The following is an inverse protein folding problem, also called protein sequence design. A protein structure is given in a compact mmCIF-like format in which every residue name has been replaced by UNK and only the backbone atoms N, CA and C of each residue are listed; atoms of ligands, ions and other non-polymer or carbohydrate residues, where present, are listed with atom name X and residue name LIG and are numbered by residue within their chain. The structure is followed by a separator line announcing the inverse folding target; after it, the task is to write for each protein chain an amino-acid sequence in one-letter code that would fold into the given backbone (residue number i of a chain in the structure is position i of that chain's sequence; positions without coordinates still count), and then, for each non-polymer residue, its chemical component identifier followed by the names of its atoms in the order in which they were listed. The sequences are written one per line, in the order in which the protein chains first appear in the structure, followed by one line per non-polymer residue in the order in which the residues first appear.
data_IF_331904296867
#
_entry.id   IF_331904296867
#
_cell.length_a   1.000
_cell.length_b   1.000
_cell.length_c   1.000
_cell.angle_alpha   90.00
_cell.angle_beta   90.00
_cell.angle_gamma   90.00
#
_symmetry.space_group_name_H-M   'P 1'
#
loop_
_entity.id
_entity.type
_entity.pdbx_description
1 polymer ?
#
# COMPACT_ATOMS: atom_id res chain seq x y z
N UNK A 1 6.52 4.21 -67.08
CA UNK A 1 7.56 4.75 -66.35
C UNK A 1 6.79 4.87 -65.04
N UNK A 2 5.48 4.03 -64.66
CA UNK A 2 5.27 3.86 -63.31
C UNK A 2 5.18 2.32 -62.57
N UNK A 3 6.05 1.48 -62.89
CA UNK A 3 6.41 0.25 -62.24
C UNK A 3 7.56 0.23 -61.73
N UNK A 4 8.58 1.44 -60.99
CA UNK A 4 9.83 1.17 -60.73
C UNK A 4 10.26 1.77 -59.27
N UNK A 5 8.97 2.42 -58.90
CA UNK A 5 8.87 3.18 -57.61
C UNK A 5 8.53 2.29 -56.14
N UNK A 6 8.03 0.90 -56.46
CA UNK A 6 7.73 0.08 -55.46
C UNK A 6 8.65 -0.87 -55.08
N UNK A 7 9.43 -0.81 -55.31
CA UNK A 7 10.55 -2.57 -54.49
C UNK A 7 11.52 -1.51 -53.88
N UNK A 8 11.67 -0.59 -53.30
CA UNK A 8 12.71 0.32 -51.87
C UNK A 8 11.47 0.31 -50.33
N UNK A 9 10.85 -0.16 -50.51
CA UNK A 9 10.20 0.34 -49.04
C UNK A 9 9.27 -1.12 -48.00
N UNK A 10 10.29 -2.03 -48.21
CA UNK A 10 10.76 -3.22 -47.70
C UNK A 10 11.70 -3.03 -46.85
N UNK A 11 12.10 -1.68 -46.40
CA UNK A 11 12.92 -1.75 -45.07
C UNK A 11 12.72 -2.59 -44.19
N UNK A 12 13.43 -3.59 -43.86
CA UNK A 12 13.88 -4.39 -42.48
C UNK A 12 12.75 -3.64 -41.61
N UNK A 13 11.86 -4.09 -40.79
CA UNK A 13 11.45 -4.40 -39.75
C UNK A 13 11.72 -5.28 -38.85
N UNK A 14 12.92 -4.63 -38.21
CA UNK A 14 13.68 -4.87 -37.10
C UNK A 14 12.49 -5.75 -35.98
N UNK A 15 12.65 -7.03 -36.42
CA UNK A 15 11.68 -7.59 -35.18
C UNK A 15 11.64 -7.19 -33.75
N UNK A 16 11.39 -6.40 -33.35
CA UNK A 16 11.37 -5.22 -31.91
C UNK A 16 11.31 -6.38 -31.10
N UNK A 17 11.67 -7.66 -30.57
CA UNK A 17 11.40 -7.96 -29.44
C UNK A 17 10.25 -7.13 -28.40
N UNK A 18 9.50 -7.61 -28.34
CA UNK A 18 8.33 -7.22 -27.31
C UNK A 18 9.74 -7.15 -26.30
N UNK A 19 9.94 -6.41 -26.09
CA UNK A 19 10.42 -6.22 -24.44
C UNK A 19 9.59 -6.30 -23.41
N UNK A 20 9.45 -7.64 -22.16
CA UNK A 20 8.73 -7.99 -21.89
C UNK A 20 8.81 -7.36 -20.51
N UNK A 21 7.62 -6.58 -20.68
CA UNK A 21 7.87 -5.12 -18.97
C UNK A 21 8.05 -5.72 -17.70
N UNK A 22 7.59 -7.28 -17.33
CA UNK A 22 8.29 -7.45 -15.66
C UNK A 22 9.14 -8.03 -15.90
N UNK A 23 10.03 -8.03 -17.13
CA UNK A 23 11.34 -8.17 -16.66
C UNK A 23 11.94 -6.80 -15.85
N UNK A 24 12.12 -5.97 -16.91
CA UNK A 24 12.36 -4.64 -16.96
C UNK A 24 11.98 -4.40 -15.58
N UNK A 25 10.61 -4.04 -14.84
CA UNK A 25 10.20 -4.14 -13.46
C UNK A 25 11.36 -4.88 -12.79
N UNK A 26 11.61 -5.90 -13.07
CA UNK A 26 12.42 -6.98 -11.58
C UNK A 26 14.03 -6.10 -11.88
N UNK A 27 14.38 -5.85 -13.03
CA UNK A 27 15.84 -5.27 -12.98
C UNK A 27 15.53 -3.61 -11.99
N UNK A 28 14.84 -2.90 -12.66
CA UNK A 28 14.66 -1.85 -12.27
C UNK A 28 14.49 -1.64 -10.55
N UNK A 29 13.56 -2.53 -10.34
CA UNK A 29 12.95 -3.02 -8.96
C UNK A 29 14.48 -2.99 -7.91
N UNK A 30 14.97 -4.50 -8.10
CA UNK A 30 16.07 -4.49 -7.62
C UNK A 30 17.19 -3.40 -7.39
N UNK A 31 17.32 -2.87 -8.70
CA UNK A 31 18.94 -2.03 -8.94
C UNK A 31 18.65 -0.94 -7.69
N UNK A 32 17.31 -0.01 -7.84
CA UNK A 32 16.52 1.07 -7.14
C UNK A 32 16.34 0.64 -5.52
N UNK A 33 16.12 -0.84 -5.34
CA UNK A 33 15.51 -1.18 -4.03
C UNK A 33 17.22 -1.94 -3.25
N UNK A 34 17.91 -2.02 -4.07
CA UNK A 34 19.72 -2.57 -3.62
C UNK A 34 19.87 -0.93 -2.81
N UNK A 35 20.03 0.29 -3.61
CA UNK A 35 20.34 1.94 -3.47
C UNK A 35 19.90 1.82 -2.04
N UNK A 36 18.43 1.89 -2.06
CA UNK A 36 17.61 2.45 -1.53
C UNK A 36 18.10 1.44 0.32
N UNK A 37 18.18 -0.07 -0.09
CA UNK A 37 18.44 -0.94 1.09
C UNK A 37 19.94 -0.83 1.80
N UNK A 38 20.97 -0.35 1.05
CA UNK A 38 22.35 0.23 1.82
C UNK A 38 22.58 1.90 1.87
N UNK A 39 22.22 2.62 0.92
CA UNK A 39 22.01 4.01 1.46
C UNK A 39 20.97 4.02 2.36
N UNK A 40 19.98 4.11 2.94
CA UNK A 40 19.21 4.48 3.81
C UNK A 40 19.54 4.47 4.56
N UNK A 41 19.86 5.36 6.06
CA UNK A 41 20.40 5.04 7.48
C UNK A 41 19.25 4.11 8.00
N UNK A 42 20.57 3.73 8.98
CA UNK A 42 19.43 2.91 9.88
C UNK A 42 18.42 3.33 10.61
N UNK A 43 17.22 2.81 10.91
CA UNK A 43 15.85 2.82 11.68
C UNK A 43 15.32 4.46 11.09
N UNK A 44 15.47 4.70 10.20
CA UNK A 44 15.36 6.00 8.97
C UNK A 44 13.65 5.80 8.39
N UNK A 45 14.13 4.69 8.31
CA UNK A 45 11.93 4.19 7.91
C UNK A 45 11.19 4.16 9.28
N UNK A 46 9.93 4.79 8.64
CA UNK A 46 9.08 5.03 9.98
C UNK A 46 8.80 3.26 10.61
N UNK A 47 8.65 3.08 12.05
CA UNK A 47 8.79 2.31 13.21
C UNK A 47 9.88 1.46 12.71
N UNK A 48 11.26 2.06 12.41
CA UNK A 48 12.22 1.42 11.83
C UNK A 48 12.97 0.02 13.18
N UNK A 49 12.78 0.72 14.02
CA UNK A 49 13.12 -0.37 16.09
C UNK A 49 12.32 -0.79 15.83
N UNK A 50 11.09 -1.00 16.29
CA UNK A 50 9.73 -1.37 16.03
C UNK A 50 10.08 -2.30 15.07
N UNK A 51 10.50 -2.59 13.87
CA UNK A 51 9.98 -3.51 12.84
C UNK A 51 11.56 -4.36 12.90
N UNK A 52 12.41 -4.01 13.38
CA UNK A 52 13.87 -4.71 13.57
C UNK A 52 13.36 -5.64 15.00
N UNK A 53 12.98 -5.40 15.91
CA UNK A 53 12.94 -5.99 17.12
C UNK A 53 11.88 -6.83 16.84
N UNK A 54 10.89 -6.73 16.23
CA UNK A 54 10.02 -7.69 15.79
C UNK A 54 10.52 -8.74 15.04
N UNK A 55 11.05 -8.50 13.96
CA UNK A 55 12.39 -9.47 13.11
C UNK A 55 12.88 -10.52 13.94
N UNK A 56 13.63 -9.60 14.19
CA UNK A 56 14.93 -10.20 15.39
C UNK A 56 14.04 -11.20 16.81
N UNK A 57 13.29 -11.25 17.18
CA UNK A 57 12.61 -11.70 18.24
C UNK A 57 11.84 -12.96 17.48
N UNK A 58 10.93 -12.54 15.90
CA UNK A 58 10.61 -14.37 15.38
C UNK A 58 11.71 -15.09 15.41
N UNK A 59 12.87 -14.75 15.23
CA UNK A 59 14.09 -15.85 14.89
C UNK A 59 14.83 -15.79 16.38
N UNK A 60 14.41 -15.38 17.69
CA UNK A 60 15.32 -15.62 19.04
C UNK A 60 16.45 -14.49 18.83
N UNK A 61 16.79 -13.71 17.95
CA UNK A 61 18.03 -13.05 17.93
C UNK A 61 17.64 -11.92 18.82
N UNK A 62 16.73 -11.76 20.03
CA UNK A 62 16.66 -10.61 21.13
C UNK A 62 17.80 -10.13 21.58
N UNK A 63 17.77 -8.58 21.30
CA UNK A 63 19.23 -7.61 22.00
C UNK A 63 18.77 -6.42 22.00
N UNK A 64 19.42 -5.91 22.73
CA UNK A 64 19.45 -4.35 22.96
C UNK A 64 20.35 -3.69 22.25
N UNK A 65 18.64 -3.06 21.79
CA UNK A 65 19.23 -1.49 20.61
C UNK A 65 18.77 -0.27 21.09
N UNK A 66 19.42 0.01 22.50
CA UNK A 66 18.94 1.39 23.55
C UNK A 66 19.80 1.90 23.01
N UNK A 67 21.23 1.72 22.57
CA UNK A 67 22.41 2.58 22.23
C UNK A 67 22.40 2.93 20.78
N UNK A 68 21.43 1.94 19.74
CA UNK A 68 21.28 2.68 18.62
C UNK A 68 19.71 3.46 18.43
N UNK A 69 20.34 4.51 18.46
CA UNK A 69 19.33 5.80 18.57
C UNK A 69 18.33 5.52 17.19
N UNK A 70 17.15 5.89 17.73
CA UNK A 70 16.32 6.11 16.65
C UNK A 70 16.14 7.53 16.50
N UNK A 71 16.12 8.08 14.80
CA UNK A 71 16.02 9.06 14.59
C UNK A 71 14.47 9.85 14.97
N UNK A 72 14.77 10.64 15.91
CA UNK A 72 13.43 10.86 16.38
C UNK A 72 12.90 12.05 15.46
N UNK A 73 11.60 11.85 14.89
CA UNK A 73 11.05 13.03 14.09
C UNK A 73 11.36 14.27 14.31
N UNK A 74 12.30 14.91 15.32
CA UNK A 74 12.66 16.19 16.16
C UNK A 74 14.02 16.00 15.85
N UNK A 75 14.76 15.01 15.82
CA UNK A 75 16.35 15.38 15.35
C UNK A 75 16.70 14.80 13.91
N UNK A 76 15.97 14.44 13.08
CA UNK A 76 15.65 14.08 11.92
C UNK A 76 17.34 13.74 10.66
N UNK A 77 17.14 13.75 10.12
CA UNK A 77 17.94 13.49 9.25
C UNK A 77 19.49 13.64 8.89
N UNK A 78 19.74 14.59 9.71
CA UNK A 78 20.95 15.97 9.51
C UNK A 78 21.80 14.86 10.27
N UNK A 79 21.27 14.87 11.74
CA UNK A 79 21.97 14.26 12.59
C UNK A 79 22.61 12.31 12.11
N UNK A 80 21.09 11.95 11.54
CA UNK A 80 21.35 10.53 11.69
C UNK A 80 22.32 10.36 10.37
N UNK A 81 22.51 11.44 9.01
CA UNK A 81 23.72 11.66 7.99
C UNK A 81 24.76 11.32 8.37
N UNK A 82 24.46 12.94 9.52
CA UNK A 82 26.31 13.06 10.17
C UNK A 82 27.20 11.61 10.56
N UNK A 83 26.51 11.14 11.53
CA UNK A 83 26.71 9.69 12.01
C UNK A 83 26.76 9.00 11.20
N UNK A 84 26.05 8.82 9.98
CA UNK A 84 26.45 7.42 8.92
C UNK A 84 27.63 7.95 8.35
N UNK A 85 27.97 9.20 8.57
CA UNK A 85 29.40 9.23 7.40
C UNK A 85 30.34 9.31 8.42
N UNK A 86 30.44 9.25 9.86
CA UNK A 86 31.74 8.90 10.71
C UNK A 86 32.05 7.52 10.47
N UNK A 87 33.08 7.57 10.79
CA UNK A 87 33.75 6.29 11.23
C UNK A 87 33.67 5.74 12.25
N UNK A 88 33.28 6.31 13.42
CA UNK A 88 32.69 5.76 14.28
C UNK A 88 30.89 4.48 14.56
N UNK A 89 30.45 5.43 13.40
CA UNK A 89 28.76 4.59 12.98
C UNK A 89 29.16 3.47 12.13
N UNK A 90 30.63 3.25 11.29
CA UNK A 90 30.46 2.43 10.78
C UNK A 90 31.08 0.72 11.96
N UNK A 91 32.01 1.38 12.41
CA UNK A 91 32.42 0.70 13.34
C UNK A 91 31.20 -0.11 14.63
N UNK A 92 30.32 1.02 14.94
CA UNK A 92 29.16 0.42 16.07
C UNK A 92 27.84 -0.33 15.35
N UNK A 93 27.76 0.07 13.89
CA UNK A 93 27.18 -0.83 13.35
C UNK A 93 27.60 -1.88 12.41
N UNK A 94 28.29 -2.07 11.89
CA UNK A 94 28.93 -3.12 11.41
C UNK A 94 30.12 -4.20 12.11
N UNK A 95 30.63 -3.68 12.65
CA UNK A 95 31.57 -4.51 13.52
C UNK A 95 31.36 -4.52 14.54
N UNK A 96 30.63 -4.06 15.54
CA UNK A 96 30.47 -4.42 16.91
C UNK A 96 29.35 -5.37 16.71
N UNK A 97 29.84 -6.57 17.70
CA UNK A 97 28.73 -7.55 17.48
C UNK A 97 27.55 -7.31 18.82
N UNK A 98 26.46 -7.63 18.69
CA UNK A 98 25.58 -7.67 19.52
C UNK A 98 25.50 -8.75 20.67
N UNK A 99 24.97 -7.97 21.55
CA UNK A 99 25.09 -8.82 23.20
C UNK A 99 23.58 -9.52 22.88
N UNK A 100 23.25 -10.74 22.69
CA UNK A 100 21.98 -11.63 23.13
C UNK A 100 21.19 -11.38 24.32
N UNK A 101 20.25 -10.99 24.49
CA UNK A 101 19.68 -10.91 25.54
C UNK A 101 18.44 -11.70 25.88
N UNK A 102 17.50 -12.61 26.39
CA UNK A 102 16.68 -13.03 27.32
C UNK A 102 15.37 -12.44 26.58
N UNK A 103 14.63 -13.16 25.65
CA UNK A 103 13.04 -12.32 25.34
C UNK A 103 12.78 -11.32 26.21
N UNK A 104 11.83 -10.77 26.46
CA UNK A 104 11.01 -9.56 27.11
C UNK A 104 12.19 -8.76 28.61
N UNK A 105 13.30 -8.79 28.40
CA UNK A 105 14.56 -8.21 29.05
C UNK A 105 14.96 -7.18 27.80
N UNK A 106 14.73 -6.72 26.95
CA UNK A 106 14.86 -5.71 25.71
C UNK A 106 14.59 -4.29 26.95
N UNK A 107 15.31 -3.45 26.99
CA UNK A 107 14.74 -2.05 27.10
C UNK A 107 13.78 -1.20 27.02
N UNK A 108 13.59 -1.56 26.04
CA UNK A 108 12.22 -1.01 25.10
C UNK A 108 11.26 -2.01 25.16
N UNK A 109 10.01 -1.46 25.75
CA UNK A 109 8.84 -2.56 25.80
C UNK A 109 7.88 -2.97 24.67
N UNK A 110 8.07 -1.79 23.72
CA UNK A 110 7.04 -2.05 22.95
C UNK A 110 7.02 -3.34 21.80
N UNK A 111 7.53 -4.02 22.09
CA UNK A 111 7.24 -5.72 21.58
C UNK A 111 8.36 -6.53 22.25
N UNK A 112 7.76 -7.21 23.72
CA UNK A 112 8.45 -7.95 24.73
C UNK A 112 8.73 -9.56 24.26
N UNK A 113 7.46 -9.89 23.78
CA UNK A 113 6.97 -11.17 22.90
C UNK A 113 7.23 -11.54 21.34
N UNK A 114 7.09 -12.43 20.93
CA UNK A 114 6.48 -12.86 19.38
C UNK A 114 5.20 -12.76 19.01
N UNK A 115 4.86 -11.86 17.86
CA UNK A 115 4.12 -11.91 17.52
C UNK A 115 3.01 -12.68 17.68
N UNK A 116 1.94 -12.91 17.53
CA UNK A 116 0.63 -14.10 17.45
C UNK A 116 0.58 -14.05 15.66
N UNK A 117 0.52 -15.48 15.69
CA UNK A 117 0.13 -15.92 13.94
C UNK A 117 -0.98 -15.28 13.64
N UNK A 118 -2.11 -14.63 14.23
CA UNK A 118 -3.25 -13.95 13.88
C UNK A 118 -2.98 -12.68 13.44
N UNK A 119 -1.77 -12.07 14.03
CA UNK A 119 -1.36 -10.87 13.67
C UNK A 119 -0.80 -10.71 12.78
N UNK A 120 -1.19 -9.14 12.13
CA UNK A 120 0.14 -8.73 10.71
C UNK A 120 1.20 -8.44 10.82
N UNK A 121 1.15 -8.56 12.25
CA UNK A 121 2.91 -8.03 12.45
C UNK A 121 3.84 -9.49 12.45
N UNK A 122 3.17 -10.81 12.41
CA UNK A 122 3.56 -12.07 12.48
C UNK A 122 3.92 -12.17 10.70
N UNK A 123 3.11 -11.98 9.91
CA UNK A 123 2.98 -12.20 8.86
C UNK A 123 3.72 -11.31 8.08
N UNK A 124 3.53 -9.90 8.51
CA UNK A 124 4.67 -8.94 7.93
C UNK A 124 5.81 -8.73 7.75
N UNK A 125 6.87 -9.64 9.40
CA UNK A 125 7.71 -9.75 9.28
C UNK A 125 8.60 -11.06 9.31
N UNK A 126 7.62 -11.81 8.22
CA UNK A 126 8.64 -13.41 8.20
C UNK A 126 9.68 -12.97 7.04
N UNK A 127 9.39 -12.30 6.01
CA UNK A 127 10.55 -12.21 4.91
C UNK A 127 11.85 -11.25 5.70
N UNK A 128 11.52 -10.20 6.16
CA UNK A 128 12.20 -9.09 7.31
C UNK A 128 13.37 -9.94 8.50
N UNK A 129 12.55 -11.02 8.87
CA UNK A 129 13.26 -12.13 10.19
C UNK A 129 13.92 -13.21 9.39
N UNK A 130 13.61 -13.99 8.61
CA UNK A 130 14.61 -14.72 7.50
C UNK A 130 15.90 -13.41 7.43
N UNK A 131 15.89 -12.70 6.91
CA UNK A 131 16.42 -11.67 6.33
C UNK A 131 17.53 -11.11 7.56
N UNK A 132 17.67 -10.98 8.76
CA UNK A 132 17.77 -10.76 10.22
C UNK A 132 18.84 -11.97 9.69
N UNK A 133 17.91 -13.52 10.27
CA UNK A 133 18.27 -14.87 10.65
C UNK A 133 19.77 -14.69 9.44
N UNK A 134 19.25 -14.76 8.30
CA UNK A 134 20.67 -14.67 7.42
C UNK A 134 21.87 -13.38 7.70
N UNK A 135 21.39 -12.25 7.98
CA UNK A 135 22.48 -11.41 8.31
C UNK A 135 23.27 -11.97 9.69
N UNK A 136 22.51 -12.59 10.89
CA UNK A 136 23.48 -12.91 11.88
C UNK A 136 24.21 -14.13 11.67
N UNK A 137 23.96 -15.36 10.58
CA UNK A 137 24.71 -16.09 10.61
C UNK A 137 25.91 -15.86 9.51
N UNK A 138 25.97 -14.27 8.93
CA UNK A 138 26.99 -13.68 8.31
C UNK A 138 28.44 -13.07 9.00
N UNK A 139 27.61 -11.86 9.75
CA UNK A 139 28.16 -11.67 11.34
C UNK A 139 27.22 -11.27 12.00
N UNK A 140 27.16 -10.93 12.94
CA UNK A 140 26.07 -10.73 14.63
C UNK A 140 25.92 -9.71 14.67
N UNK A 141 26.19 -8.16 13.92
CA UNK A 141 26.05 -6.99 14.01
C UNK A 141 24.72 -6.41 13.75
N UNK A 142 24.25 -5.40 14.19
CA UNK A 142 22.91 -4.83 13.86
C UNK A 142 23.09 -3.98 12.59
N UNK A 143 24.12 -4.05 11.92
CA UNK A 143 24.70 -3.25 10.83
C UNK A 143 24.10 -4.33 9.38
N UNK A 144 24.40 -5.55 9.83
CA UNK A 144 25.00 -6.58 8.74
C UNK A 144 23.56 -7.56 9.01
N UNK A 145 22.92 -7.05 9.93
CA UNK A 145 21.26 -7.91 10.34
C UNK A 145 20.61 -7.35 9.10
N UNK A 146 20.58 -5.85 9.68
CA UNK A 146 19.69 -4.72 8.87
C UNK A 146 19.93 -5.03 7.29
N UNK A 147 20.99 -4.65 6.91
CA UNK A 147 21.69 -4.58 5.73
C UNK A 147 21.09 -5.49 4.88
N UNK A 148 20.96 -7.11 5.22
CA UNK A 148 20.78 -8.78 4.58
C UNK A 148 19.44 -8.68 4.83
N UNK A 149 18.50 -8.04 5.93
CA UNK A 149 17.26 -7.96 5.87
C UNK A 149 16.64 -7.28 4.79
N UNK A 150 17.02 -5.60 4.67
CA UNK A 150 16.69 -4.50 3.81
C UNK A 150 17.02 -5.30 2.02
N UNK A 151 18.21 -6.13 1.70
CA UNK A 151 18.43 -7.02 0.50
C UNK A 151 17.64 -8.04 0.59
N UNK A 152 17.32 -9.28 1.40
CA UNK A 152 16.44 -10.10 1.30
C UNK A 152 15.19 -9.82 1.20
N UNK A 153 14.58 -8.50 1.94
CA UNK A 153 13.17 -7.75 1.67
C UNK A 153 12.83 -7.47 0.00
N UNK A 154 14.20 -6.79 -0.35
CA UNK A 154 14.12 -6.17 -2.11
C UNK A 154 14.11 -7.17 -2.96
N UNK A 155 14.76 -7.85 -2.45
CA UNK A 155 14.65 -9.48 -3.64
C UNK A 155 13.23 -10.16 -3.83
N UNK A 156 13.24 -10.53 -2.21
CA UNK A 156 11.16 -11.19 -2.31
C UNK A 156 10.15 -10.51 -2.76
N UNK A 157 9.98 -9.49 -2.34
CA UNK A 157 8.81 -8.56 -2.42
C UNK A 157 8.99 -8.31 -4.42
N UNK A 158 10.58 -7.79 -4.70
CA UNK A 158 10.21 -7.85 -5.79
C UNK A 158 10.06 -8.72 -6.97
N UNK A 159 10.49 -10.00 -6.48
CA UNK A 159 9.88 -11.39 -7.52
C UNK A 159 8.30 -11.49 -7.04
N UNK A 160 7.86 -11.62 -5.76
CA UNK A 160 6.89 -11.68 -5.76
C UNK A 160 6.08 -10.79 -6.72
N UNK A 161 6.18 -9.54 -6.72
CA UNK A 161 5.80 -8.45 -7.84
C UNK A 161 6.00 -8.70 -9.40
N UNK A 162 7.00 -9.50 -9.57
CA UNK A 162 7.42 -9.72 -10.83
C UNK A 162 6.57 -11.30 -11.47
N UNK A 163 6.34 -11.66 -10.63
CA UNK A 163 5.08 -12.94 -10.57
C UNK A 163 3.27 -12.37 -10.81
N UNK A 164 3.39 -11.79 -10.36
CA UNK A 164 2.14 -10.96 -10.04
C UNK A 164 1.75 -10.38 -11.74
N UNK A 165 2.81 -9.44 -12.34
CA UNK A 165 2.84 -8.13 -13.44
C UNK A 165 2.68 -9.64 -14.34
N UNK A 166 3.81 -10.35 -14.40
CA UNK A 166 3.55 -11.24 -15.42
C UNK A 166 2.16 -12.03 -15.27
N UNK A 167 1.76 -12.26 -14.29
CA UNK A 167 0.41 -13.12 -14.35
C UNK A 167 -0.67 -12.57 -14.47
N UNK A 168 -1.11 -11.29 -14.73
CA UNK A 168 -1.68 -10.28 -14.56
C UNK A 168 -2.08 -10.39 -16.55
N UNK A 169 -2.98 -10.34 -17.04
CA UNK A 169 -3.70 -10.37 -18.08
C UNK A 169 -3.35 -8.67 -19.16
N UNK A 170 -3.98 -8.05 -17.98
CA UNK A 170 -4.37 -6.37 -18.53
C UNK A 170 -4.02 -5.10 -17.47
N UNK A 171 -3.62 -4.51 -17.76
CA UNK A 171 -3.63 -3.02 -16.63
C UNK A 171 -1.93 -3.42 -15.94
N UNK A 172 -0.85 -3.99 -16.67
CA UNK A 172 0.56 -4.19 -16.31
C UNK A 172 0.86 -3.46 -15.83
N UNK A 173 0.69 -1.87 -16.63
CA UNK A 173 1.64 -0.80 -16.65
C UNK A 173 1.23 0.00 -15.17
N UNK A 174 0.05 -0.22 -14.74
CA UNK A 174 -0.07 0.17 -13.26
C UNK A 174 -0.05 -1.04 -12.04
N UNK A 175 0.51 -1.51 -12.44
CA UNK A 175 1.01 -2.52 -11.19
C UNK A 175 2.46 -2.27 -11.22
N UNK A 176 3.26 -1.87 -12.02
CA UNK A 176 4.70 -1.19 -12.27
C UNK A 176 4.80 -0.23 -11.84
N UNK A 177 4.05 0.79 -12.33
CA UNK A 177 4.15 2.51 -12.18
C UNK A 177 3.43 2.68 -10.46
N UNK A 178 2.83 1.82 -10.02
CA UNK A 178 2.70 1.59 -8.27
C UNK A 178 3.39 0.99 -7.35
N UNK A 179 4.39 -0.13 -7.72
CA UNK A 179 5.66 -0.75 -7.29
C UNK A 179 6.46 0.00 -7.29
N UNK A 180 7.04 0.85 -8.45
CA UNK A 180 8.21 1.80 -8.61
C UNK A 180 8.07 3.11 -8.12
N UNK A 181 6.82 3.56 -7.34
CA UNK A 181 6.90 4.48 -6.48
C UNK A 181 7.91 4.54 -5.53
N UNK A 182 8.69 5.24 -5.23
CA UNK A 182 9.17 5.59 -3.72
C UNK A 182 9.07 5.41 -2.50
N UNK A 183 8.16 5.50 -1.97
CA UNK A 183 7.30 4.90 -0.88
C UNK A 183 7.09 3.20 -0.93
N UNK A 184 6.72 2.46 -2.24
CA UNK A 184 6.65 1.46 -2.22
C UNK A 184 7.75 0.30 -2.49
N UNK A 185 9.06 1.09 -3.60
CA UNK A 185 10.59 0.88 -3.17
C UNK A 185 11.01 1.13 -1.72
N UNK A 186 10.86 1.95 -0.93
CA UNK A 186 10.85 2.29 0.26
C UNK A 186 11.16 1.12 1.23
N UNK A 187 9.42 0.82 1.62
CA UNK A 187 8.70 -0.45 1.86
C UNK A 187 9.19 -1.58 1.52
N UNK A 188 9.79 -1.36 0.73
CA UNK A 188 10.32 -3.11 0.01
C UNK A 188 12.00 -2.94 0.54
N UNK A 189 12.72 -1.82 0.47
CA UNK A 189 14.09 -1.79 0.91
C UNK A 189 13.98 -1.51 2.44
N UNK A 190 12.87 -1.60 3.10
CA UNK A 190 12.71 -1.77 5.25
C UNK A 190 12.38 -3.23 5.65
N UNK A 191 12.57 -2.37 6.97
CA UNK A 191 11.87 -4.14 7.54
C UNK A 191 10.02 -4.30 7.72
N UNK A 192 9.68 -3.21 7.10
CA UNK A 192 8.16 -2.82 7.38
C UNK A 192 7.23 -4.13 6.71
N UNK A 193 6.36 -4.63 7.34
CA UNK A 193 5.06 -5.10 7.06
C UNK A 193 4.47 -4.63 6.02
N UNK A 194 4.52 -2.72 5.22
CA UNK A 194 4.03 -2.71 4.48
C UNK A 194 4.07 -3.04 2.90
N UNK A 195 5.21 -3.70 2.93
CA UNK A 195 5.55 -4.63 1.34
C UNK A 195 4.87 -5.41 1.12
N UNK A 196 4.49 -6.56 2.07
CA UNK A 196 3.78 -7.46 1.94
C UNK A 196 2.46 -6.94 1.84
N UNK A 197 2.31 -6.01 2.74
CA UNK A 197 0.27 -5.73 2.52
C UNK A 197 0.27 -5.28 1.12
N UNK A 198 1.06 -4.25 0.05
CA UNK A 198 1.33 -4.23 -0.84
C UNK A 198 1.37 -4.98 -2.34
N UNK A 199 2.25 -6.08 -1.68
CA UNK A 199 2.36 -7.48 -2.27
C UNK A 199 1.25 -8.54 -2.44
N UNK A 200 0.18 -8.60 -1.36
CA UNK A 200 -1.00 -9.14 -1.48
C UNK A 200 -2.00 -8.12 -1.52
N UNK A 201 -2.17 -7.45 -1.73
CA UNK A 201 -3.12 -6.32 -2.42
C UNK A 201 -2.83 -6.59 -3.74
N UNK A 202 -1.96 -6.66 -4.64
CA UNK A 202 -1.78 -6.33 -6.01
C UNK A 202 -2.06 -7.74 -6.13
N UNK A 203 -1.88 -8.90 -5.39
CA UNK A 203 -2.29 -10.14 -5.56
C UNK A 203 -3.71 -10.65 -5.83
N UNK A 204 -4.51 -9.65 -4.86
CA UNK A 204 -5.80 -10.13 -5.27
C UNK A 204 -6.46 -9.07 -6.10
N UNK A 205 -6.05 -7.80 -6.16
CA UNK A 205 -6.62 -7.50 -7.99
C UNK A 205 -5.94 -8.09 -9.21
N UNK A 206 -4.59 -8.86 -8.86
CA UNK A 206 -4.51 -9.89 -10.11
C UNK A 206 -5.25 -10.53 -10.59
N UNK A 207 -6.08 -11.18 -9.38
CA UNK A 207 -7.14 -12.04 -9.41
C UNK A 207 -8.46 -11.72 -10.29
N UNK A 208 -8.53 -10.75 -9.56
CA UNK A 208 -10.01 -9.62 -9.79
C UNK A 208 -10.21 -9.63 -11.54
N UNK A 209 -8.86 -8.57 -11.69
CA UNK A 209 -8.46 -7.92 -12.95
C UNK A 209 -8.75 -9.81 -14.22
N UNK A 210 -7.70 -10.45 -13.59
CA UNK A 210 -8.03 -11.68 -14.62
C UNK A 210 -9.30 -12.61 -14.88
N UNK A 211 -10.19 -12.40 -13.59
CA UNK A 211 -11.69 -13.14 -13.54
C UNK A 211 -12.05 -12.33 -14.86
N UNK A 212 -12.04 -10.78 -14.53
CA UNK A 212 -12.81 -10.11 -15.30
C UNK A 212 -12.99 -10.03 -17.24
N UNK A 213 -11.08 -10.06 -17.15
CA UNK A 213 -11.13 -10.50 -18.91
C UNK A 213 -11.07 -11.72 -19.44
N UNK A 214 -11.51 -12.70 -18.35
CA UNK A 214 -12.14 -14.18 -18.43
C UNK A 214 -13.62 -14.05 -18.91
N UNK A 215 -13.86 -13.04 -18.09
CA UNK A 215 -15.61 -13.10 -17.45
C UNK A 215 -16.28 -14.58 -17.04
N UNK A 216 -15.03 -14.92 -16.30
CA UNK A 216 -15.56 -16.27 -15.59
C UNK A 216 -14.33 -16.58 -14.62
N UNK A 217 -14.99 -17.03 -13.82
CA UNK A 217 -14.06 -17.43 -12.60
C UNK A 217 -14.14 -18.86 -12.11
N UNK A 218 -12.67 -19.87 -12.85
CA UNK A 218 -12.50 -21.12 -12.63
C UNK A 218 -12.64 -21.85 -11.36
N UNK A 219 -12.50 -22.75 -11.24
CA UNK A 219 -12.85 -23.39 -9.66
C UNK A 219 -11.46 -23.38 -8.61
N UNK A 220 -10.39 -23.54 -9.72
CA UNK A 220 -8.97 -22.70 -9.31
C UNK A 220 -8.75 -21.40 -8.56
N UNK A 221 -9.31 -20.55 -9.40
CA UNK A 221 -9.28 -19.12 -9.00
C UNK A 221 -10.34 -19.10 -7.93
N UNK A 222 -11.20 -19.85 -6.96
CA UNK A 222 -11.89 -19.27 -6.23
C UNK A 222 -11.03 -20.41 -5.28
N UNK A 223 -10.26 -21.21 -5.17
CA UNK A 223 -9.45 -21.25 -3.94
C UNK A 223 -8.46 -20.52 -4.01
N UNK A 224 -7.47 -20.18 -4.89
CA UNK A 224 -6.66 -19.11 -4.87
C UNK A 224 -6.75 -17.48 -4.54
N UNK A 225 -8.49 -17.09 -4.85
CA UNK A 225 -9.00 -16.26 -4.08
C UNK A 225 -9.05 -16.16 -2.22
N UNK A 226 -9.61 -17.71 -2.03
CA UNK A 226 -9.79 -17.70 -0.40
C UNK A 226 -8.51 -17.71 -0.01
N UNK A 227 -7.61 -18.39 -0.31
CA UNK A 227 -5.94 -18.82 0.02
C UNK A 227 -5.79 -16.76 -0.09
N UNK A 228 -5.72 -16.18 -0.52
CA UNK A 228 -5.49 -14.69 -0.70
C UNK A 228 -5.87 -14.20 -0.01
N UNK A 229 -7.14 -13.99 0.33
CA UNK A 229 -8.01 -13.59 1.23
C UNK A 229 -7.67 -13.98 2.49
N UNK A 230 -7.19 -15.72 2.69
CA UNK A 230 -7.36 -15.64 4.76
C UNK A 230 -6.25 -15.06 5.03
N UNK A 231 -4.76 -14.90 3.42
CA UNK A 231 -3.75 -14.14 4.24
C UNK A 231 -3.96 -13.18 4.44
N UNK A 232 -4.48 -12.07 3.71
CA UNK A 232 -5.39 -10.60 3.81
C UNK A 232 -5.69 -10.32 5.01
N UNK A 233 -6.70 -11.27 5.41
CA UNK A 233 -7.50 -10.85 6.69
C UNK A 233 -6.52 -11.02 7.83
N UNK A 234 -5.60 -12.02 8.04
CA UNK A 234 -4.75 -11.83 8.79
C UNK A 234 -3.35 -11.62 8.74
N UNK A 235 -2.86 -11.14 7.38
CA UNK A 235 -1.20 -10.59 7.28
C UNK A 235 -1.21 -9.35 7.12
N UNK A 236 -2.23 -8.56 6.64
CA UNK A 236 -2.64 -7.75 6.06
C UNK A 236 -3.17 -6.27 7.25
N UNK A 237 -2.38 -5.06 7.02
CA UNK A 237 -2.83 -3.82 8.19
C UNK A 237 -4.16 -4.08 7.97
N UNK A 238 -4.81 -3.88 9.04
CA UNK A 238 -6.44 -3.48 9.47
C UNK A 238 -7.51 -2.78 8.01
N UNK A 239 -6.24 -1.43 7.90
CA UNK A 239 -7.61 -0.67 6.88
C UNK A 239 -7.62 -1.62 5.66
N UNK A 240 -6.45 -2.46 4.86
CA UNK A 240 -6.37 -2.99 3.59
C UNK A 240 -7.29 -4.09 3.47
N UNK A 241 -7.89 -4.53 4.70
CA UNK A 241 -9.35 -5.67 4.90
C UNK A 241 -10.57 -5.24 4.28
N UNK A 242 -10.75 -3.93 4.05
CA UNK A 242 -11.91 -3.44 2.70
C UNK A 242 -11.77 -3.82 1.13
N UNK A 243 -10.34 -4.30 1.15
CA UNK A 243 -10.31 -4.72 -0.52
C UNK A 243 -10.56 -6.09 -0.80
N UNK A 244 -10.94 -6.73 0.43
CA UNK A 244 -11.55 -8.14 0.61
C UNK A 244 -13.31 -7.89 0.07
N UNK A 245 -13.95 -6.91 0.39
CA UNK A 245 -14.74 -6.45 -0.19
C UNK A 245 -15.29 -6.99 -1.72
N UNK A 246 -14.40 -6.68 -2.35
CA UNK A 246 -14.09 -7.37 -4.13
C UNK A 246 -14.99 -9.00 -4.17
N UNK A 247 -14.75 -10.20 -2.91
CA UNK A 247 -15.10 -11.46 -2.92
C UNK A 247 -16.79 -10.78 -2.83
N UNK A 248 -17.43 -10.63 -2.15
CA UNK A 248 -18.98 -10.60 -2.67
C UNK A 248 -19.24 -9.17 -4.12
N UNK A 249 -18.53 -8.71 -4.06
CA UNK A 249 -18.88 -8.31 -5.81
C UNK A 249 -18.60 -9.19 -6.70
N UNK A 250 -17.04 -10.13 -6.71
CA UNK A 250 -17.03 -11.18 -7.59
C UNK A 250 -18.48 -12.09 -7.27
N UNK A 251 -18.61 -12.58 -6.23
CA UNK A 251 -19.86 -13.61 -6.30
C UNK A 251 -21.18 -12.66 -6.80
N UNK A 252 -21.38 -11.56 -6.73
CA UNK A 252 -22.55 -10.50 -7.23
C UNK A 252 -22.37 -11.39 -8.71
N UNK A 253 -21.51 -10.36 -9.23
CA UNK A 253 -21.50 -10.43 -10.38
C UNK A 253 -21.18 -11.69 -11.50
N UNK A 254 -20.85 -12.51 -10.91
CA UNK A 254 -20.68 -14.12 -11.14
C UNK A 254 -21.55 -15.26 -11.49
N UNK A 255 -21.72 -15.43 -9.69
CA UNK A 255 -22.96 -16.24 -9.08
C UNK A 255 -24.68 -15.84 -9.54
N UNK A 256 -24.64 -14.45 -9.27
CA UNK A 256 -25.28 -13.43 -9.30
C UNK A 256 -26.16 -12.65 -10.14
N UNK A 257 -25.22 -12.74 -11.33
CA UNK A 257 -25.84 -12.07 -12.50
C UNK A 257 -26.54 -11.09 -12.70
N UNK A 258 -28.04 -11.78 -12.32
CA UNK A 258 -29.45 -10.80 -12.55
C UNK A 258 -29.76 -9.94 -11.37
N UNK A 259 -29.42 -10.57 -10.14
CA UNK A 259 -30.32 -10.17 -9.50
C UNK A 259 -28.70 -8.33 -9.06
N UNK A 260 -27.80 -8.82 -10.00
CA UNK A 260 -26.55 -7.77 -9.70
C UNK A 260 -27.46 -6.46 -10.81
N UNK A 261 -27.93 -7.09 -11.89
CA UNK A 261 -28.82 -6.54 -13.21
C UNK A 261 -30.26 -5.63 -12.38
N UNK A 262 -30.59 -6.27 -11.74
CA UNK A 262 -31.47 -5.54 -10.91
C UNK A 262 -31.28 -4.40 -10.05
N UNK A 263 -29.99 -4.43 -9.18
CA UNK A 263 -29.88 -3.49 -8.39
C UNK A 263 -29.46 -1.91 -9.27
N UNK A 264 -28.71 -2.41 -10.66
CA UNK A 264 -28.22 -1.36 -11.27
C UNK A 264 -29.61 -0.91 -11.59
N UNK A 265 -30.35 -1.18 -11.87
CA UNK A 265 -31.96 -0.24 -12.47
C UNK A 265 -32.34 -0.10 -11.09
N UNK A 266 -32.12 -0.58 -9.70
CA UNK A 266 -32.84 0.42 -8.99
C UNK A 266 -32.09 1.28 -8.54
N UNK A 267 -30.41 1.30 -8.84
CA UNK A 267 -29.85 2.86 -9.01
C UNK A 267 -29.94 3.19 -9.80
N UNK A 268 -30.43 3.25 -11.00
CA UNK A 268 -30.67 4.05 -11.87
C UNK A 268 -32.03 4.51 -11.84
N UNK A 269 -33.60 4.02 -11.27
CA UNK A 269 -34.09 4.28 -10.85
C UNK A 269 -34.19 5.59 -9.82
N UNK A 270 -33.03 5.23 -8.53
CA UNK A 270 -33.44 6.09 -7.53
C UNK A 270 -32.46 7.43 -8.12
N UNK A 271 -31.41 7.53 -9.07
CA UNK A 271 -30.71 8.54 -9.57
C UNK A 271 -31.73 9.65 -10.45
N UNK A 272 -32.81 8.89 -11.47
CA UNK A 272 -34.20 9.40 -12.14
C UNK A 272 -34.88 9.89 -11.01
N UNK A 273 -35.44 9.47 -10.24
CA UNK A 273 -36.34 9.68 -9.08
C UNK A 273 -35.59 10.57 -8.24
N UNK A 274 -35.91 11.95 -7.97
CA UNK A 274 -35.24 12.41 -6.46
C UNK A 274 -36.31 12.36 -5.45
N UNK A 275 -37.16 12.20 -5.30
CA UNK A 275 -37.87 12.15 -3.76
C UNK A 275 -37.39 10.53 -3.35
N UNK A 276 -37.70 9.35 -4.50
CA UNK A 276 -37.38 8.27 -3.89
C UNK A 276 -35.36 8.04 -3.87
N UNK A 277 -34.82 9.09 -3.92
CA UNK A 277 -33.35 9.16 -3.82
C UNK A 277 -33.25 9.84 -2.49
N UNK A 278 -33.85 10.55 -2.26
CA UNK A 278 -33.70 11.33 -0.88
C UNK A 278 -34.11 10.26 -0.02
N UNK A 279 -34.97 9.90 0.01
CA UNK A 279 -35.82 8.54 0.97
C UNK A 279 -35.05 7.22 1.16
N UNK A 280 -34.27 7.08 0.50
CA UNK A 280 -32.90 6.29 0.34
C UNK A 280 -32.05 6.52 0.92
N UNK A 281 -31.28 7.75 0.90
CA UNK A 281 -30.36 8.39 1.51
C UNK A 281 -30.68 8.68 3.36
N UNK A 282 -32.23 9.17 3.31
CA UNK A 282 -32.50 8.80 4.68
C UNK A 282 -32.53 7.70 5.21
N UNK A 283 -32.78 6.73 4.91
CA UNK A 283 -33.13 5.32 5.04
C UNK A 283 -31.35 4.54 5.27
N UNK A 284 -30.68 5.08 4.23
CA UNK A 284 -29.62 4.46 4.13
C UNK A 284 -28.13 5.56 5.34
N UNK A 285 -28.41 6.33 5.61
CA UNK A 285 -27.84 7.37 7.02
C UNK A 285 -28.23 6.53 8.38
N UNK A 286 -29.77 6.41 8.11
CA UNK A 286 -31.03 5.26 9.63
C UNK A 286 -29.68 4.38 10.12
N UNK A 287 -29.94 3.79 8.55
CA UNK A 287 -29.30 2.40 8.70
C UNK A 287 -27.69 2.29 9.47
N UNK A 288 -26.91 3.26 8.39
CA UNK A 288 -25.32 3.38 9.00
C UNK A 288 -25.88 3.99 10.60
N UNK A 289 -26.31 4.97 10.65
CA UNK A 289 -26.57 5.28 12.23
C UNK A 289 -26.76 4.49 13.49
N UNK A 290 -27.65 3.25 13.22
CA UNK A 290 -27.87 2.30 13.62
C UNK A 290 -26.76 1.00 13.75
N UNK A 291 -26.33 0.73 12.79
CA UNK A 291 -24.89 0.01 12.62
C UNK A 291 -23.46 0.33 13.16
N UNK A 292 -23.53 1.78 13.31
CA UNK A 292 -22.09 2.89 13.83
C UNK A 292 -23.27 2.42 15.57
N UNK A 293 -24.13 2.79 16.01
CA UNK A 293 -24.63 2.65 17.68
C UNK A 293 -24.20 1.02 18.03
N UNK A 294 -24.67 0.38 16.97
CA UNK A 294 -24.47 -1.50 17.57
C UNK A 294 -22.80 -1.82 17.74
N UNK A 295 -22.13 -1.74 16.71
CA UNK A 295 -20.68 -2.22 16.11
C UNK A 295 -19.36 -1.14 16.72
N UNK A 296 -19.58 0.00 17.20
CA UNK A 296 -18.25 0.99 17.48
C UNK A 296 -18.53 1.11 19.35
N UNK A 297 -19.21 0.85 19.99
CA UNK A 297 -19.31 0.61 21.25
C UNK A 297 -19.19 2.24 21.69
N UNK A 298 -20.10 2.89 21.15
CA UNK A 298 -20.14 4.32 21.51
C UNK A 298 -21.21 4.56 22.83
N UNK A 299 -21.15 3.63 23.74
CA UNK A 299 -21.51 3.72 25.10
C UNK A 299 -20.95 4.97 26.14
N UNK A 300 -19.58 4.64 25.99
CA UNK A 300 -18.73 5.15 26.77
C UNK A 300 -18.94 6.63 26.90
N UNK A 301 -19.20 7.06 26.10
CA UNK A 301 -19.47 8.74 25.66
C UNK A 301 -20.61 9.27 24.94
N UNK A 302 -21.62 8.48 24.65
CA UNK A 302 -22.50 8.80 24.37
C UNK A 302 -22.47 8.86 22.70
N UNK A 303 -24.01 8.31 22.15
CA UNK A 303 -23.55 8.43 20.59
C UNK A 303 -23.85 10.42 20.11
N UNK A 304 -24.84 11.09 20.34
CA UNK A 304 -24.33 12.09 19.70
C UNK A 304 -22.86 13.00 19.94
N UNK A 305 -22.54 12.56 21.06
CA UNK A 305 -21.20 13.22 21.13
C UNK A 305 -20.09 12.63 20.32
N UNK A 306 -20.37 11.24 20.12
CA UNK A 306 -19.37 10.26 19.46
C UNK A 306 -19.52 10.79 17.55
N UNK A 307 -20.66 11.30 17.40
CA UNK A 307 -21.30 11.63 15.77
C UNK A 307 -20.82 13.19 15.45
N UNK A 308 -20.90 13.77 16.66
CA UNK A 308 -20.48 15.19 16.89
C UNK A 308 -18.51 14.91 16.66
N UNK A 309 -17.89 14.51 17.49
CA UNK A 309 -16.84 14.42 17.61
C UNK A 309 -16.17 13.30 15.94
N UNK A 310 -16.83 13.09 15.26
CA UNK A 310 -16.57 12.32 13.65
C UNK A 310 -17.07 13.66 12.86
N UNK A 311 -17.72 13.87 13.12
CA UNK A 311 -18.21 15.36 12.42
C UNK A 311 -17.32 16.11 12.26
N UNK A 312 -16.61 16.73 13.31
CA UNK A 312 -15.82 17.64 13.92
C UNK A 312 -14.17 17.60 13.49
N UNK A 313 -14.09 16.21 13.84
CA UNK A 313 -12.99 15.33 12.96
C UNK A 313 -12.74 15.58 11.79
N UNK A 314 -13.14 15.17 11.00
CA UNK A 314 -13.22 15.21 9.41
C UNK A 314 -13.13 16.73 9.46
N UNK A 315 -14.23 17.73 9.41
CA UNK A 315 -14.02 18.71 9.23
C UNK A 315 -13.02 19.90 9.41
N UNK A 316 -12.42 19.44 10.45
CA UNK A 316 -10.97 20.30 10.67
C UNK A 316 -10.01 19.41 10.00
N UNK A 317 -9.85 18.04 9.88
CA UNK A 317 -8.81 17.81 9.19
C UNK A 317 -8.72 17.91 7.74
N UNK A 318 -10.27 18.05 7.36
CA UNK A 318 -10.34 18.71 5.89
C UNK A 318 -10.19 19.77 5.21
N UNK A 319 -10.63 20.76 6.47
CA UNK A 319 -10.00 22.03 6.40
C UNK A 319 -8.12 22.40 6.73
N UNK A 320 -7.44 21.37 7.49
CA UNK A 320 -6.11 22.08 7.70
C UNK A 320 -5.21 21.08 6.17
N UNK A 321 -5.28 21.73 5.99
CA UNK A 321 -4.28 21.55 4.19
C UNK A 321 -3.06 20.66 4.84
N UNK A 322 -2.40 20.85 5.90
CA UNK A 322 -1.59 19.88 6.33
C UNK A 322 -1.04 18.91 6.46
N UNK A 323 -2.57 18.23 6.88
CA UNK A 323 -2.76 17.11 7.14
C UNK A 323 -3.50 16.19 5.50
N UNK A 324 -4.22 17.21 4.56
CA UNK A 324 -4.71 16.91 3.59
C UNK A 324 -3.20 17.04 2.41
N UNK A 325 -2.53 17.75 2.84
CA UNK A 325 -1.36 17.82 1.63
C UNK A 325 -0.10 16.99 2.26
N UNK A 326 -0.14 16.70 3.43
CA UNK A 326 0.94 15.91 4.26
C UNK A 326 0.11 14.16 3.53
N UNK A 327 -0.92 14.00 3.37
CA UNK A 327 -1.50 12.34 2.94
C UNK A 327 -1.13 12.91 1.53
N UNK A 328 -1.00 13.57 0.63
CA UNK A 328 -0.96 13.33 -1.13
C UNK A 328 0.38 13.28 -1.21
N UNK A 329 1.17 14.45 -0.09
CA UNK A 329 2.88 14.49 -0.57
C UNK A 329 3.24 12.86 -0.51
N UNK A 330 3.17 12.09 0.49
CA UNK A 330 3.68 11.24 0.89
C UNK A 330 2.64 9.90 0.16
N UNK A 331 1.85 10.36 -0.47
CA UNK A 331 0.85 9.09 -0.97
C UNK A 331 2.18 8.09 -1.84
N UNK A 332 2.85 9.09 -2.42
CA UNK A 332 3.46 8.22 -4.10
C UNK A 332 4.94 8.81 -3.13
N UNK A 333 5.49 9.84 -3.27
CA UNK A 333 6.80 10.02 -3.18
C UNK A 333 7.53 9.88 -2.01
N UNK A 334 7.37 9.91 -0.71
CA UNK A 334 8.03 9.77 0.63
C UNK A 334 7.00 9.18 1.70
N UNK A 335 7.76 8.10 2.85
CA UNK A 335 6.75 7.45 3.19
C UNK A 335 6.17 7.84 4.63
N UNK A 336 7.23 9.05 4.92
CA UNK A 336 7.04 9.69 6.34
C UNK A 336 6.79 11.24 6.05
N UNK A 337 5.36 11.23 6.71
CA UNK A 337 4.81 12.81 6.93
C UNK A 337 5.94 13.92 7.14
N UNK A 338 7.04 13.78 8.10
CA UNK A 338 7.48 14.77 8.37
C UNK A 338 8.87 15.00 8.10
N UNK A 339 9.63 13.74 7.50
CA UNK A 339 10.79 13.44 6.84
C UNK A 339 11.18 12.94 5.61
N UNK A 340 10.72 14.33 4.90
CA UNK A 340 10.86 13.87 3.25
C UNK A 340 11.84 13.77 2.74
N UNK A 341 12.62 12.80 2.17
CA UNK A 341 13.83 12.38 1.70
C UNK A 341 13.66 12.61 0.24
N UNK A 342 12.38 12.83 -0.44
CA UNK A 342 12.05 13.16 -1.49
C UNK A 342 11.40 14.45 -1.95
N UNK A 343 12.22 15.17 -2.64
CA UNK A 343 11.93 16.43 -3.02
C UNK A 343 10.41 16.34 -3.33
N UNK A 344 9.48 17.58 -3.09
CA UNK A 344 8.06 17.58 -3.62
C UNK A 344 7.70 17.57 -5.25
N UNK A 345 8.48 17.82 -6.41
CA UNK A 345 8.35 17.94 -7.56
C UNK A 345 8.57 16.22 -7.51
N UNK A 346 8.96 15.12 -6.99
CA UNK A 346 9.42 13.37 -7.48
C UNK A 346 7.85 13.17 -7.00
N UNK A 347 7.06 13.35 -6.15
CA UNK A 347 5.28 13.38 -5.97
C UNK A 347 4.98 13.56 -7.03
N UNK A 348 5.07 14.85 -7.83
CA UNK A 348 4.24 15.29 -8.81
C UNK A 348 4.30 14.59 -9.75
N UNK A 349 5.71 14.50 -10.43
CA UNK A 349 6.25 13.63 -11.32
C UNK A 349 5.32 12.14 -11.78
N UNK A 350 5.50 11.79 -10.18
CA UNK A 350 4.94 10.36 -10.04
C UNK A 350 3.23 10.76 -10.00
N UNK A 351 2.83 11.61 -9.83
CA UNK A 351 1.33 11.43 -10.02
C UNK A 351 0.18 11.69 -11.35
N UNK A 352 1.48 12.77 -12.29
CA UNK A 352 1.59 12.63 -13.77
C UNK A 352 1.70 11.80 -14.23
N UNK A 353 2.78 10.59 -13.51
CA UNK A 353 3.16 9.08 -14.64
C UNK A 353 2.14 8.05 -13.88
N UNK A 354 1.41 7.89 -12.58
CA UNK A 354 0.14 7.39 -12.85
C UNK A 354 -1.08 7.58 -13.33
N UNK A 355 -1.17 8.69 -13.55
CA UNK A 355 -2.22 9.51 -14.29
C UNK A 355 -2.34 9.41 -15.56
N UNK A 356 -1.17 9.28 -16.04
CA UNK A 356 -0.94 9.35 -17.89
C UNK A 356 -1.06 7.52 -18.15
N UNK A 357 -0.25 6.82 -16.91
CA UNK A 357 -0.79 5.57 -17.54
C UNK A 357 -2.36 4.97 -16.75
N UNK A 358 -2.64 5.44 -15.66
CA UNK A 358 -4.41 4.83 -15.66
C UNK A 358 -5.10 5.50 -16.77
N UNK A 359 -4.73 6.49 -17.61
CA UNK A 359 -5.73 7.13 -18.75
C UNK A 359 -5.33 6.14 -19.92
N UNK A 360 -4.04 5.84 -20.17
CA UNK A 360 -3.61 5.48 -21.40
C UNK A 360 -3.69 3.80 -21.15
N UNK A 361 -4.31 3.03 -20.13
CA UNK A 361 -4.34 1.44 -20.67
C UNK A 361 -5.54 1.41 -21.31
N UNK A 362 -5.51 -0.02 -21.43
CA UNK A 362 -6.41 -0.24 -22.65
C UNK A 362 -8.13 -0.42 -21.78
N UNK A 363 -8.74 0.02 -22.39
CA UNK A 363 -10.42 -0.55 -21.76
C UNK A 363 -10.75 -1.97 -21.81
N UNK A 364 -10.79 -2.54 -21.07
CA UNK A 364 -11.40 -4.18 -20.73
C UNK A 364 -12.33 -3.94 -19.37
N UNK A 365 -12.84 -3.00 -18.51
CA UNK A 365 -13.95 -3.26 -17.62
C UNK A 365 -15.23 -3.11 -18.52
N UNK A 366 -16.01 -4.28 -18.86
CA UNK A 366 -17.31 -3.97 -18.92
C UNK A 366 -18.11 -3.39 -18.26
N UNK A 367 -18.28 -3.89 -17.02
CA UNK A 367 -19.17 -3.60 -15.95
C UNK A 367 -19.57 -2.32 -15.24
N UNK A 368 -19.98 -1.59 -15.37
CA UNK A 368 -20.67 -0.47 -14.49
C UNK A 368 -20.36 -0.76 -13.13
N UNK A 369 -20.95 -1.66 -12.78
CA UNK A 369 -20.99 -2.02 -11.32
C UNK A 369 -19.97 -3.09 -10.58
N UNK A 370 -18.79 -3.05 -11.48
CA UNK A 370 -17.25 -3.44 -11.23
C UNK A 370 -16.81 -1.74 -11.08
N UNK A 371 -17.00 -0.70 -11.83
CA UNK A 371 -16.42 0.53 -11.68
C UNK A 371 -17.21 0.98 -10.35
N UNK A 372 -18.44 0.93 -10.31
CA UNK A 372 -19.20 1.66 -9.10
C UNK A 372 -18.88 1.05 -7.44
N UNK A 373 -18.76 -0.09 -7.97
CA UNK A 373 -18.22 -1.11 -6.46
C UNK A 373 -16.67 -0.83 -5.63
N UNK A 374 -16.06 -0.85 -7.02
CA UNK A 374 -14.44 -0.05 -6.52
C UNK A 374 -14.13 1.14 -6.29
N UNK A 375 -15.26 2.39 -6.56
CA UNK A 375 -15.42 3.62 -6.49
C UNK A 375 -15.50 3.63 -4.70
N UNK A 376 -16.82 2.92 -4.75
CA UNK A 376 -17.66 2.58 -2.92
C UNK A 376 -16.01 2.02 -1.86
N UNK A 377 -16.16 0.78 -2.76
CA UNK A 377 -14.42 0.28 -1.77
C UNK A 377 -13.43 1.16 -1.65
N UNK A 378 -13.07 1.65 -2.40
CA UNK A 378 -12.06 3.17 -2.32
C UNK A 378 -12.31 4.55 -1.97
N UNK A 379 -13.21 4.80 -1.48
CA UNK A 379 -14.23 5.44 -0.70
C UNK A 379 -13.89 5.13 0.90
N UNK A 380 -14.77 4.03 0.75
CA UNK A 380 -14.22 3.09 2.42
C UNK A 380 -13.63 2.91 3.05
N UNK A 381 -12.36 2.60 1.74
CA UNK A 381 -10.80 2.19 2.70
C UNK A 381 -10.26 3.52 2.69
N UNK A 382 -10.62 4.94 2.45
CA UNK A 382 -10.20 6.29 2.85
C UNK A 382 -10.87 6.42 3.97
N UNK A 383 -12.47 6.62 4.27
CA UNK A 383 -12.74 6.73 5.53
C UNK A 383 -12.40 5.48 6.87
N UNK A 384 -12.21 4.41 6.74
CA UNK A 384 -11.59 3.31 7.13
C UNK A 384 -9.94 3.78 7.83
N UNK A 385 -9.38 4.29 7.34
CA UNK A 385 -8.14 4.93 7.96
C UNK A 385 -8.39 6.18 8.46
N UNK A 386 -9.46 7.12 8.02
CA UNK A 386 -9.45 8.05 8.64
C UNK A 386 -10.23 7.71 10.49
N UNK A 387 -11.05 6.93 10.45
CA UNK A 387 -11.78 6.68 11.35
C UNK A 387 -10.53 5.94 12.00
N UNK A 388 -9.71 4.99 12.24
CA UNK A 388 -9.03 4.18 13.20
C UNK A 388 -8.24 5.55 13.81
N UNK A 389 -7.59 6.29 12.87
CA UNK A 389 -7.17 8.16 13.29
C UNK A 389 -7.55 9.01 14.02
N UNK A 390 -9.04 9.02 13.83
CA UNK A 390 -9.91 9.50 14.79
C UNK A 390 -10.33 9.00 16.18
N UNK A 391 -9.84 7.43 16.68
CA UNK A 391 -9.81 6.45 17.76
C UNK A 391 -8.49 6.59 18.32
N UNK A 392 -7.24 6.47 17.96
CA UNK A 392 -6.28 7.02 18.21
C UNK A 392 -5.43 8.23 18.52
N UNK A 393 -5.27 8.14 20.27
CA UNK A 393 -4.97 8.78 20.57
C UNK A 393 -3.47 9.20 21.04
N UNK A 394 -2.39 9.70 20.55
CA UNK A 394 -1.01 9.88 20.69
C UNK A 394 -0.87 9.88 22.40
N UNK A 395 -1.57 10.76 22.65
CA UNK A 395 -0.86 10.64 23.98
C UNK A 395 -1.42 9.99 25.49
N UNK A 396 -2.18 8.80 25.19
CA UNK A 396 -2.94 7.89 25.81
C UNK A 396 -4.44 8.47 26.15
N UNK A 397 -4.66 9.59 25.89
CA UNK A 397 -6.06 10.16 26.30
C UNK A 397 -6.94 9.56 26.16
N UNK A 398 -7.93 9.08 26.97
CA UNK A 398 -9.08 8.09 26.81
C UNK A 398 -9.89 8.85 25.29
N UNK A 399 -10.54 7.70 24.74
CA UNK A 399 -11.52 8.56 23.43
C UNK A 399 -13.15 9.27 24.30
N UNK A 400 -12.81 10.24 23.58
CA UNK A 400 -13.97 11.46 24.56
C UNK A 400 -13.54 12.31 25.42
N UNK A 401 -11.91 12.29 25.74
CA UNK A 401 -11.51 13.82 26.16
C UNK A 401 -11.89 15.14 24.85
N UNK A 402 -12.14 16.17 25.35
CA UNK A 402 -12.30 17.29 24.51
C UNK A 402 -11.62 17.86 23.84
N UNK A 403 -10.07 17.62 24.74
CA UNK A 403 -8.77 18.31 24.39
C UNK A 403 -8.32 17.19 22.96
N UNK A 404 -8.84 16.11 22.47
CA UNK A 404 -8.69 15.16 21.55
C UNK A 404 -9.51 15.48 19.94
N UNK A 405 -10.45 16.72 20.50
CA UNK A 405 -10.81 17.11 18.96
C UNK A 405 -10.28 18.21 18.36
N UNK A 406 -9.62 17.78 17.33
CA UNK A 406 -8.87 18.14 16.52
C UNK A 406 -8.17 17.74 15.15
N UNK A 407 -6.66 18.22 15.06
CA UNK A 407 -5.61 17.54 14.19
C UNK A 407 -5.42 15.71 14.33
N UNK A 408 -5.68 15.24 13.36
CA UNK A 408 -5.15 13.96 13.65
C UNK A 408 -3.61 13.78 13.21
N UNK A 409 -3.07 12.99 14.15
CA UNK A 409 -1.37 12.74 14.05
C UNK A 409 -1.16 11.83 13.59
N UNK A 410 0.21 11.94 12.73
CA UNK A 410 0.54 10.17 12.23
C UNK A 410 0.09 9.54 11.08
N UNK A 411 -0.81 10.35 11.02
CA UNK A 411 -1.76 9.84 9.18
C UNK A 411 -0.84 9.81 7.91
N UNK A 412 -0.61 8.89 7.69
CA UNK A 412 0.87 8.55 6.75
C UNK A 412 0.31 8.61 4.97
N UNK A 413 0.29 8.84 4.18
CA UNK A 413 -0.09 8.79 2.58
C UNK A 413 0.08 6.93 2.22
N UNK A 414 1.11 6.80 2.67
CA UNK A 414 1.28 5.35 2.52
C UNK A 414 0.55 4.11 2.76
N UNK A 415 -0.35 4.66 3.84
CA UNK A 415 -1.44 4.04 4.46
C UNK A 415 -2.90 3.99 3.10
N UNK A 416 -2.45 4.80 2.06
CA UNK A 416 -3.40 4.81 1.26
C UNK A 416 -2.74 3.99 -0.55
N UNK A 417 -1.57 4.11 -0.38
CA UNK A 417 -0.66 3.79 -1.61
C UNK A 417 -1.31 2.34 -2.81
N UNK A 418 -1.84 1.10 -1.85
CA UNK A 418 -2.51 -0.05 -2.27
C UNK A 418 -3.12 0.28 -2.60
N UNK A 419 -4.62 1.34 -1.97
CA UNK A 419 -5.90 1.49 -2.67
C UNK A 419 -6.06 1.46 -3.95
N UNK A 420 -4.79 2.77 -4.53
CA UNK A 420 -4.97 3.27 -5.62
C UNK A 420 -4.71 2.09 -6.96
N UNK A 421 -4.85 1.15 -7.01
CA UNK A 421 -5.20 -0.34 -7.33
C UNK A 421 -6.12 -0.29 -8.00
N UNK A 422 -7.40 0.31 -7.31
CA UNK A 422 -9.00 0.45 -7.21
C UNK A 422 -9.31 1.82 -8.31
N UNK A 423 -8.37 2.58 -8.59
CA UNK A 423 -8.52 3.57 -10.02
C UNK A 423 -8.21 3.10 -11.43
N UNK A 424 -7.48 1.76 -11.25
CA UNK A 424 -8.17 1.18 -12.55
C UNK A 424 -9.02 0.61 -13.46
N UNK A 425 -9.95 -0.15 -12.32
CA UNK A 425 -11.32 -0.39 -12.55
C UNK A 425 -12.45 0.81 -12.84
N UNK A 426 -12.14 1.63 -12.29
CA UNK A 426 -12.62 2.98 -13.23
C UNK A 426 -12.17 3.51 -14.33
N UNK A 427 -10.60 4.05 -14.22
CA UNK A 427 -10.49 4.51 -15.06
C UNK A 427 -10.14 3.55 -16.77
N UNK A 428 -10.24 2.36 -17.06
CA UNK A 428 -10.07 0.84 -17.61
C UNK A 428 -11.54 0.90 -17.89
N UNK A 429 -12.76 1.76 -17.33
CA UNK A 429 -13.99 0.97 -18.20
C UNK A 429 -14.51 1.21 -19.34
N UNK A 430 -14.76 0.47 -20.16
CA UNK A 430 -15.11 0.70 -21.73
C UNK A 430 -15.94 2.06 -21.87
N UNK A 431 -16.98 2.19 -21.35
CA UNK A 431 -17.41 4.25 -21.49
C UNK A 431 -16.58 5.09 -21.10
N UNK A 432 -15.35 4.99 -20.53
CA UNK A 432 -14.56 6.13 -20.08
C UNK A 432 -13.58 6.25 -21.13
N UNK A 433 -14.08 8.02 -21.97
CA UNK A 433 -13.82 7.96 -23.00
C UNK A 433 -12.05 8.54 -23.41
N UNK A 434 -11.98 8.90 -21.87
CA UNK A 434 -10.58 9.87 -21.79
C UNK A 434 -9.15 8.66 -22.16
N UNK A 435 -8.33 9.24 -22.84
CA UNK A 435 -7.35 8.07 -23.18
C UNK A 435 -6.03 9.12 -23.53
N UNK A 436 -5.27 8.37 -23.12
CA UNK A 436 -3.49 9.78 -23.35
C UNK A 436 -2.76 8.26 -24.34
N UNK A 437 -2.33 8.54 -25.80
CA UNK A 437 -1.34 7.56 -26.01
C UNK A 437 0.18 7.97 -25.11
N UNK A 438 0.82 6.94 -25.24
CA UNK A 438 2.38 6.67 -25.05
C UNK A 438 2.94 6.63 -23.38
N UNK A 439 2.17 6.26 -23.17
CA UNK A 439 2.48 5.74 -21.43
C UNK A 439 3.39 5.35 -21.38
N UNK A 440 3.93 4.03 -22.28
CA UNK A 440 5.27 3.39 -21.64
C UNK A 440 6.44 3.74 -21.92
N UNK A 441 6.26 5.28 -22.75
CA UNK A 441 7.28 5.80 -22.87
C UNK A 441 7.26 7.12 -22.05
N UNK A 442 6.46 7.20 -21.35
CA UNK A 442 6.38 8.15 -20.03
C UNK A 442 6.71 7.59 -19.23
N UNK A 443 6.61 6.08 -19.14
CA UNK A 443 6.81 5.33 -17.95
C UNK A 443 8.53 5.45 -17.54
N UNK A 444 8.64 4.30 -19.22
CA UNK A 444 10.33 4.17 -19.35
C UNK A 444 11.52 5.88 -19.02
N UNK A 445 11.05 6.66 -19.25
CA UNK A 445 11.60 7.88 -19.26
C UNK A 445 11.75 8.29 -17.79
N UNK A 446 10.70 8.28 -16.78
CA UNK A 446 10.65 8.10 -15.58
C UNK A 446 11.72 7.46 -14.91
N UNK A 447 11.69 6.03 -15.29
CA UNK A 447 12.50 4.71 -14.24
C UNK A 447 13.48 4.87 -15.00
N UNK A 448 14.39 5.25 -15.89
CA UNK A 448 15.61 5.03 -16.43
C UNK A 448 16.18 6.19 -16.86
#
# INVERSE_FOLDING_TARGET
MKKKIEKYSTSSYVDRKKIKVHKIYLIVSILLGIILAIGMPFFNEPDGQFHYVVSSNMVNLSNDISAYGEPSIGTGIDQQTKAYQQGVYFQKYYLTKIVEMPMGKQPREEVTENPNSKSYNFWGHLIPALGVWIGHKIYPSIGVMITTARLFSVLMNSLLMFLIIKSVKKGKMIFVALSLTPVTLNSFASLSYDSLSFVLVAWLMAIVINSLVDQQIKWWRWLELGVVSGVIYFGVKTNFKVLLLFIPVLIAKFVFPRQCQKLLLFCRYLWTNKKALVLSLLGGLGLIFVILIVLLDLRHNGIFYSIYRFIINYAVNLRDYLSVSSVFYNLLGSPYPNINYTPAWVSMIWYIVLSAVLLSEEKFIKSKFISLASLVIFLLGITAVYYVYMTYTPTGAPVGNPSILGQMQGLQGRYFTPTLFLLLFITCQEKFKIKIKGSKGILLFVTG
#
